data_IF_564475308344
#
_entry.id   IF_564475308344
#
_cell.length_a   1.000
_cell.length_b   1.000
_cell.length_c   1.000
_cell.angle_alpha   90.00
_cell.angle_beta   90.00
_cell.angle_gamma   90.00
#
_symmetry.space_group_name_H-M   'P 1'
#
loop_
_entity.id
_entity.type
_entity.pdbx_description
1 polymer ?
#
# COMPACT_ATOMS: atom_id res chain seq x y z
N UNK A 1 -9.37 14.11 -7.58
CA UNK A 1 -9.88 12.91 -8.10
C UNK A 1 -9.18 12.11 -7.35
N UNK A 2 -8.98 10.76 -6.74
CA UNK A 2 -7.89 10.19 -6.35
C UNK A 2 -8.17 8.79 -7.65
N UNK A 3 -6.85 7.90 -7.86
CA UNK A 3 -6.54 7.11 -8.35
C UNK A 3 -7.41 5.64 -7.91
N UNK A 4 -8.40 5.07 -8.69
CA UNK A 4 -9.14 3.97 -7.93
C UNK A 4 -8.27 2.81 -7.72
N UNK A 5 -8.39 1.92 -7.00
CA UNK A 5 -7.62 0.97 -6.86
C UNK A 5 -7.42 -0.31 -7.67
N UNK A 6 -7.81 0.09 -9.23
CA UNK A 6 -7.07 -0.84 -10.12
C UNK A 6 -6.39 -0.01 -11.21
N UNK A 7 -6.08 1.54 -11.03
CA UNK A 7 -5.11 1.89 -11.44
C UNK A 7 -4.06 2.16 -10.68
N UNK A 8 -4.44 1.80 -9.49
CA UNK A 8 -2.92 2.18 -8.37
C UNK A 8 -2.05 0.16 -8.76
N UNK A 9 -3.57 -0.38 -8.71
CA UNK A 9 -2.71 -1.55 -9.45
C UNK A 9 -1.95 -1.55 -10.72
N UNK A 10 -2.30 -1.01 -11.45
CA UNK A 10 -1.51 -1.16 -12.49
C UNK A 10 -0.41 -0.21 -13.00
N UNK A 11 -0.23 1.13 -11.65
CA UNK A 11 0.97 1.37 -11.34
C UNK A 11 2.26 1.12 -10.33
N UNK A 12 1.38 -0.37 -10.02
CA UNK A 12 2.24 -1.09 -9.20
C UNK A 12 3.11 -2.21 -9.68
N UNK A 13 2.17 -2.81 -11.03
CA UNK A 13 2.83 -3.62 -12.18
C UNK A 13 3.90 -3.11 -12.47
N UNK A 14 3.68 -1.54 -12.88
CA UNK A 14 4.80 -0.83 -14.07
C UNK A 14 5.55 -0.17 -12.99
N UNK A 15 5.71 -0.24 -11.99
CA UNK A 15 6.81 -0.11 -10.76
C UNK A 15 7.69 -1.42 -10.32
N UNK A 16 7.21 -2.82 -11.06
CA UNK A 16 8.37 -3.99 -10.93
C UNK A 16 7.50 -4.93 -9.43
N UNK A 17 6.51 -4.48 -8.80
CA UNK A 17 5.70 -5.68 -8.23
C UNK A 17 4.99 -6.81 -8.83
N UNK A 18 4.47 -7.51 -8.26
CA UNK A 18 4.11 -8.91 -8.57
C UNK A 18 2.55 -8.92 -8.02
N UNK A 19 1.44 -9.29 -8.62
CA UNK A 19 0.58 -9.87 -7.85
C UNK A 19 1.19 -11.56 -7.26
N UNK A 20 0.68 -11.05 -5.63
CA UNK A 20 0.89 -12.29 -4.58
C UNK A 20 -0.20 -13.00 -4.47
N UNK A 21 -1.24 -12.03 -3.44
CA UNK A 21 -2.49 -12.43 -3.32
C UNK A 21 -3.68 -11.86 -3.75
N UNK A 22 -4.84 -12.04 -4.17
CA UNK A 22 -5.81 -11.37 -4.54
C UNK A 22 -7.32 -12.40 -4.05
N UNK A 23 -7.33 -10.76 -3.09
CA UNK A 23 -9.06 -11.11 -2.29
C UNK A 23 -10.16 -10.42 -3.22
N UNK A 24 -11.28 -10.48 -2.83
CA UNK A 24 -12.65 -9.42 -2.43
C UNK A 24 -12.23 -7.85 -1.89
N UNK A 25 -11.42 -8.50 -1.09
CA UNK A 25 -11.04 -6.97 -0.21
C UNK A 25 -9.79 -6.28 -0.75
N UNK A 26 -8.72 -7.39 -0.95
CA UNK A 26 -7.52 -6.84 -1.40
C UNK A 26 -6.66 -7.53 -2.61
N UNK A 27 -5.94 -6.36 -2.84
CA UNK A 27 -4.67 -7.29 -3.76
C UNK A 27 -3.35 -7.05 -3.28
N UNK A 28 -2.59 -7.93 -3.05
CA UNK A 28 -1.63 -7.90 -2.27
C UNK A 28 -0.24 -8.27 -3.27
N UNK A 29 0.77 -7.13 -2.97
CA UNK A 29 1.54 -6.95 -4.07
C UNK A 29 2.96 -6.99 -3.50
N UNK A 30 3.93 -7.69 -3.90
CA UNK A 30 5.28 -8.01 -3.89
C UNK A 30 6.56 -6.96 -4.87
N UNK A 31 7.14 -6.86 -4.10
CA UNK A 31 8.67 -6.78 -4.85
C UNK A 31 10.13 -6.63 -3.84
N UNK A 32 10.59 -7.97 -4.41
CA UNK A 32 11.54 -8.39 -3.35
C UNK A 32 10.93 -8.27 -2.22
N UNK A 33 11.54 -8.16 -0.98
CA UNK A 33 10.80 -7.90 0.34
C UNK A 33 9.96 -6.80 1.13
N UNK A 34 9.66 -6.15 -0.25
CA UNK A 34 8.76 -5.07 -0.08
C UNK A 34 7.07 -5.99 -0.51
N UNK A 35 6.55 -5.42 0.69
CA UNK A 35 4.92 -5.62 0.61
C UNK A 35 4.19 -4.67 0.50
N UNK A 36 3.33 -4.63 -0.28
CA UNK A 36 2.06 -3.74 -0.23
C UNK A 36 1.00 -4.19 -0.84
N UNK A 37 -0.30 -3.45 -0.30
CA UNK A 37 -1.63 -3.94 -0.40
C UNK A 37 -2.38 -2.89 -0.91
N UNK A 38 -3.12 -3.14 -2.29
CA UNK A 38 -4.40 -2.30 -2.58
C UNK A 38 -5.38 -2.33 -2.08
N UNK A 39 -6.33 -1.86 -1.33
CA UNK A 39 -7.48 -1.91 -0.57
C UNK A 39 -8.87 -1.51 -2.03
N UNK A 40 -9.17 -2.78 -2.11
CA UNK A 40 -9.71 -2.90 -3.19
C UNK A 40 -11.54 -2.24 -2.88
N UNK A 41 -11.98 -1.98 -1.95
CA UNK A 41 -12.89 -1.28 -1.27
C UNK A 41 -12.73 0.28 -1.12
N UNK A 42 -11.76 0.84 -1.54
CA UNK A 42 -11.69 2.33 -1.59
C UNK A 42 -11.72 2.79 -2.58
N UNK A 43 -13.42 2.77 -3.30
CA UNK A 43 -14.32 3.35 -3.82
C UNK A 43 -13.92 4.23 -4.80
N UNK A 44 -13.53 5.28 -3.69
CA UNK A 44 -13.23 6.54 -3.91
C UNK A 44 -11.30 7.12 -4.12
N UNK A 45 -10.35 6.02 -3.86
CA UNK A 45 -9.03 6.24 -3.89
C UNK A 45 -8.24 6.59 -3.25
N UNK A 46 -8.89 7.42 -1.66
CA UNK A 46 -7.95 8.04 -0.75
C UNK A 46 -7.26 7.25 0.07
N UNK A 47 -8.04 5.90 0.27
CA UNK A 47 -7.42 4.91 0.89
C UNK A 47 -6.78 3.47 0.02
N UNK A 48 -6.24 3.88 -1.18
CA UNK A 48 -6.44 2.71 -2.00
C UNK A 48 -4.40 1.82 -2.26
N UNK A 49 -4.16 2.79 -1.68
CA UNK A 49 -2.67 1.89 -1.56
C UNK A 49 -2.61 1.94 -0.01
N UNK A 50 -1.92 0.74 0.40
CA UNK A 50 -1.79 0.40 1.64
C UNK A 50 -0.28 -0.27 2.18
N UNK A 51 0.19 0.74 2.77
CA UNK A 51 1.91 0.79 3.07
C UNK A 51 2.05 0.12 4.14
N UNK A 52 3.50 -0.91 4.20
CA UNK A 52 3.66 -1.47 5.42
C UNK A 52 4.28 -0.66 6.33
N UNK A 53 3.66 -0.98 7.85
CA UNK A 53 4.00 -0.39 9.41
C UNK A 53 5.35 0.45 9.51
N UNK A 54 6.13 -1.00 8.98
CA UNK A 54 8.02 -0.80 9.14
C UNK A 54 8.55 0.47 8.55
N UNK A 55 7.38 0.81 7.36
CA UNK A 55 7.84 2.62 6.71
C UNK A 55 7.19 3.13 6.85
N UNK A 56 6.78 3.22 7.92
CA UNK A 56 5.92 5.28 8.33
C UNK A 56 6.55 6.44 8.18
N UNK A 57 7.79 6.24 8.66
CA UNK A 57 8.43 7.44 8.83
C UNK A 57 9.15 7.76 7.50
N UNK A 58 9.42 6.99 6.50
CA UNK A 58 9.81 7.22 4.98
C UNK A 58 8.71 7.42 4.43
N UNK A 59 7.36 6.56 4.67
CA UNK A 59 6.35 7.02 4.00
C UNK A 59 5.64 8.31 3.78
N UNK A 60 5.12 8.91 5.39
CA UNK A 60 4.66 10.44 5.76
C UNK A 60 5.94 11.23 5.01
N UNK A 61 7.48 11.01 4.77
CA UNK A 61 7.76 12.22 4.56
C UNK A 61 7.80 12.55 3.03
N UNK A 62 7.05 11.39 2.33
CA UNK A 62 7.01 11.41 0.96
C UNK A 62 5.29 12.06 0.67
N UNK A 63 4.77 11.74 1.52
CA UNK A 63 2.74 11.72 1.13
C UNK A 63 2.23 11.40 2.08
N UNK A 64 1.01 12.94 3.09
CA UNK A 64 0.95 12.37 3.80
C UNK A 64 -0.24 10.82 3.72
N UNK A 65 -0.55 10.66 5.04
CA UNK A 65 -1.24 9.39 5.17
C UNK A 65 -2.92 9.80 4.87
N UNK A 66 -4.06 9.32 4.69
CA UNK A 66 -5.19 9.25 4.92
C UNK A 66 -5.71 8.78 5.99
N UNK A 67 -4.98 8.35 7.17
CA UNK A 67 -5.31 8.12 8.32
C UNK A 67 -4.30 7.05 8.68
N UNK A 68 -3.85 6.74 10.16
CA UNK A 68 -2.90 6.53 10.58
C UNK A 68 -2.70 5.26 10.37
N UNK A 69 -3.89 4.87 10.79
CA UNK A 69 -3.95 2.92 10.46
C UNK A 69 -4.87 2.64 9.60
N UNK A 70 -5.20 1.67 8.88
CA UNK A 70 -6.19 0.93 8.30
C UNK A 70 -6.23 -0.44 9.14
N UNK A 71 -7.35 -1.39 9.52
CA UNK A 71 -7.30 -2.46 9.58
C UNK A 71 -7.70 -3.51 8.90
N UNK A 72 -7.29 -4.58 8.39
CA UNK A 72 -7.81 -5.83 7.75
C UNK A 72 -7.25 -7.39 8.05
N UNK A 73 -8.45 -8.29 7.83
CA UNK A 73 -7.82 -9.36 8.48
C UNK A 73 -7.08 -10.16 7.16
N UNK A 74 -6.76 -9.55 5.91
CA UNK A 74 -6.33 -9.85 4.54
C UNK A 74 -5.13 -9.46 4.49
N UNK A 75 -4.75 -8.47 5.54
CA UNK A 75 -3.08 -7.81 5.01
C UNK A 75 -2.17 -9.03 5.80
N UNK A 76 -1.98 -10.15 5.60
CA UNK A 76 -1.42 -11.38 6.29
C UNK A 76 0.22 -11.08 6.51
N UNK A 77 0.92 -10.48 5.74
CA UNK A 77 2.24 -9.80 5.52
C UNK A 77 2.72 -8.56 6.14
N UNK A 78 1.53 -8.30 6.70
CA UNK A 78 1.70 -6.74 7.99
C UNK A 78 1.73 -7.40 9.28
N UNK A 79 2.03 -6.82 9.98
CA UNK A 79 2.27 -6.74 11.81
C UNK A 79 0.20 -7.01 12.26
N UNK A 80 0.18 -7.64 13.03
CA UNK A 80 -1.00 -7.69 14.10
C UNK A 80 -1.27 -6.21 14.87
N UNK A 81 -2.47 -5.98 14.19
CA UNK A 81 -2.90 -5.26 15.72
C UNK A 81 -3.50 -5.08 16.86
N UNK A 82 -2.48 -5.17 17.83
CA UNK A 82 -2.94 -5.44 19.26
C UNK A 82 -3.71 -5.06 19.88
N UNK A 83 -4.30 -3.82 19.46
CA UNK A 83 -5.07 -2.45 20.12
C UNK A 83 -6.63 -2.64 19.89
N UNK A 84 -7.28 -3.61 18.92
CA UNK A 84 -8.41 -4.36 18.93
C UNK A 84 -9.02 -5.50 19.72
N UNK A 85 -10.11 -5.75 19.47
CA UNK A 85 -10.70 -7.04 20.11
C UNK A 85 -10.45 -8.40 18.89
N UNK A 86 -10.48 -7.82 17.71
CA UNK A 86 -10.14 -8.60 16.32
C UNK A 86 -8.60 -8.74 16.37
N UNK A 87 -8.43 -10.36 15.64
CA UNK A 87 -6.92 -10.41 14.91
C UNK A 87 -6.96 -9.94 13.52
N UNK A 88 -7.15 -8.54 13.69
CA UNK A 88 -6.50 -7.81 12.21
C UNK A 88 -5.57 -7.29 12.04
N UNK A 89 -5.09 -7.54 10.54
CA UNK A 89 -3.49 -6.72 10.52
C UNK A 89 -3.92 -5.33 10.16
N UNK A 90 -2.65 -4.54 10.18
CA UNK A 90 -2.80 -3.01 9.97
C UNK A 90 -1.75 -2.58 8.96
N UNK A 91 -2.18 -1.72 8.18
CA UNK A 91 -1.54 -0.90 7.10
C UNK A 91 -1.88 0.91 7.43
N UNK A 92 -0.44 1.15 6.61
CA UNK A 92 -0.96 2.84 6.87
C UNK A 92 -1.43 3.09 5.13
N UNK A 93 -3.01 3.82 5.47
CA UNK A 93 -3.59 3.86 4.49
C UNK A 93 -2.89 5.29 3.36
N UNK A 94 -2.70 5.04 2.18
CA UNK A 94 -2.35 6.76 1.32
C UNK A 94 -3.28 6.44 -0.24
N UNK A 95 -3.64 7.80 -0.16
CA UNK A 95 -4.52 8.09 -1.61
C UNK A 95 -3.14 8.66 -2.94
N UNK A 96 -3.47 8.86 -3.53
CA UNK A 96 -2.60 9.48 -4.68
C UNK A 96 -3.75 10.15 -5.65
N UNK A 97 -3.66 11.23 -6.24
CA UNK A 97 -4.49 12.27 -7.26
C UNK A 97 -4.19 11.98 -9.04
N UNK A 98 -2.97 11.56 -9.12
CA UNK A 98 -2.17 11.35 -10.36
C UNK A 98 -1.52 10.03 -10.45
N UNK A 99 -1.27 8.81 -11.51
CA UNK A 99 -0.09 8.22 -11.56
C UNK A 99 1.20 8.62 -11.67
N UNK A 100 1.26 9.98 -12.20
CA UNK A 100 3.16 10.68 -12.00
C UNK A 100 3.32 10.43 -10.38
N UNK A 101 2.39 10.93 -9.07
CA UNK A 101 2.93 10.77 -7.80
C UNK A 101 2.87 9.73 -7.34
N UNK A 102 1.87 8.98 -7.46
CA UNK A 102 2.34 7.34 -7.12
C UNK A 102 3.30 7.21 -7.77
N UNK A 103 4.21 7.30 -8.81
CA UNK A 103 5.58 6.81 -9.35
C UNK A 103 6.42 7.21 -8.68
N UNK A 104 6.90 8.46 -8.56
CA UNK A 104 7.45 9.20 -7.67
C UNK A 104 7.42 8.83 -6.31
N UNK A 105 6.21 8.47 -5.95
CA UNK A 105 5.88 8.23 -4.36
C UNK A 105 6.92 6.76 -4.26
N UNK A 106 6.24 5.65 -5.34
CA UNK A 106 7.24 4.28 -5.18
C UNK A 106 8.66 4.32 -5.09
N UNK A 107 9.25 5.02 -6.18
CA UNK A 107 10.21 5.68 -6.33
C UNK A 107 11.53 6.21 -5.47
N UNK A 108 11.01 7.17 -4.70
CA UNK A 108 11.38 7.81 -3.62
C UNK A 108 11.38 6.51 -2.23
N UNK A 109 10.28 5.84 -2.29
CA UNK A 109 9.82 4.74 -1.14
C UNK A 109 11.20 3.39 -0.66
N UNK A 110 11.14 2.93 -2.40
CA UNK A 110 11.45 1.52 -2.74
C UNK A 110 12.90 1.73 -3.65
N UNK A 111 12.73 2.79 -4.34
CA UNK A 111 13.67 2.84 -5.51
C UNK A 111 15.18 2.35 -5.10
N UNK A 112 15.88 2.71 -3.89
CA UNK A 112 17.55 2.30 -3.57
C UNK A 112 17.98 0.91 -3.15
N UNK A 113 16.81 -0.39 -3.80
CA UNK A 113 17.18 -1.55 -3.76
C UNK A 113 18.24 -1.53 -5.26
N UNK A 114 19.20 -1.22 -5.02
CA UNK A 114 20.58 -1.75 -6.16
C UNK A 114 20.52 -3.04 -5.19
N UNK A 115 20.64 -3.82 -6.48
CA UNK A 115 21.10 -5.56 -6.14
C UNK A 115 22.69 -4.96 -6.69
N UNK A 116 23.20 -4.92 -5.52
CA UNK A 116 25.07 -5.30 -5.77
C UNK A 116 25.17 -6.72 -6.28
#
# INVERSE_FOLDING_TARGET
MYLRPDEVARVLEKAGFTVDVVTNKTYGYRRGENYVYVNREARMGRTALIIHPRLKDRSSSLADPASDIKTCDHYQNFPLYLGGETHEHYGIPHGFSSRIALERYLNGLFGDEKSD
#
